data_IF_605863414740
#
_entry.id   IF_605863414740
#
_cell.length_a   1.000
_cell.length_b   1.000
_cell.length_c   1.000
_cell.angle_alpha   90.00
_cell.angle_beta   90.00
_cell.angle_gamma   90.00
#
_symmetry.space_group_name_H-M   'P 1'
#
loop_
_entity.id
_entity.type
_entity.pdbx_description
1 polymer ?
#
# COMPACT_ATOMS: atom_id res chain seq x y z
N UNK A 1 -30.22 -12.97 31.27
CA UNK A 1 -30.57 -13.90 29.79
C UNK A 1 -30.85 -12.49 29.01
N UNK A 2 -30.42 -12.59 27.81
CA UNK A 2 -30.47 -11.57 26.55
C UNK A 2 -31.33 -11.61 26.36
N UNK A 3 -32.76 -10.98 26.40
CA UNK A 3 -33.79 -10.79 25.83
C UNK A 3 -33.89 -10.69 24.38
N UNK A 4 -34.87 -10.43 23.68
CA UNK A 4 -34.89 -10.25 22.56
C UNK A 4 -34.94 -8.47 21.99
N UNK A 5 -35.42 -7.58 22.78
CA UNK A 5 -35.62 -6.66 23.38
C UNK A 5 -33.89 -5.81 23.34
N UNK A 6 -32.75 -6.34 24.22
CA UNK A 6 -31.36 -6.22 24.58
C UNK A 6 -30.94 -6.77 22.59
N UNK A 7 -31.51 -7.43 22.23
CA UNK A 7 -30.69 -7.45 21.29
C UNK A 7 -31.44 -6.84 19.92
N UNK A 8 -32.33 -6.24 20.12
CA UNK A 8 -32.81 -5.23 19.21
C UNK A 8 -32.41 -3.74 19.57
N UNK A 9 -32.09 -3.49 20.87
CA UNK A 9 -31.49 -2.24 21.09
C UNK A 9 -29.93 -2.04 20.64
N UNK A 10 -29.48 -3.18 20.66
CA UNK A 10 -27.94 -3.52 20.16
C UNK A 10 -27.76 -3.17 18.86
N UNK A 11 -28.75 -3.81 18.19
CA UNK A 11 -28.60 -3.67 16.49
C UNK A 11 -28.87 -2.55 16.06
N UNK A 12 -29.85 -1.51 16.79
CA UNK A 12 -29.85 -0.08 16.56
C UNK A 12 -29.00 0.94 17.07
N UNK A 13 -28.37 0.61 18.12
CA UNK A 13 -27.19 1.20 18.35
C UNK A 13 -26.05 1.56 17.53
N UNK A 14 -25.70 -0.16 16.94
CA UNK A 14 -24.78 -0.13 15.97
C UNK A 14 -25.22 0.39 14.78
N UNK A 15 -26.57 0.31 14.63
CA UNK A 15 -26.88 1.02 12.85
C UNK A 15 -27.04 2.81 13.02
N UNK A 16 -27.25 3.05 14.12
CA UNK A 16 -27.20 4.63 14.43
C UNK A 16 -25.75 5.68 14.34
N UNK A 17 -24.93 4.45 14.03
CA UNK A 17 -23.29 4.99 14.11
C UNK A 17 -23.46 5.68 12.27
N UNK A 18 -22.85 6.72 12.12
CA UNK A 18 -22.67 7.51 11.24
C UNK A 18 -21.73 7.03 10.31
N UNK A 19 -22.11 6.31 9.31
CA UNK A 19 -20.98 6.04 8.06
C UNK A 19 -20.66 4.30 8.15
N UNK A 20 -21.04 3.78 8.94
CA UNK A 20 -20.82 2.03 9.34
C UNK A 20 -20.89 1.75 7.99
N UNK A 21 -21.23 1.52 6.74
CA UNK A 21 -21.22 0.73 5.84
C UNK A 21 -19.98 1.61 5.03
N UNK A 22 -19.50 2.15 5.27
CA UNK A 22 -18.27 2.80 4.23
C UNK A 22 -17.09 2.86 5.18
N UNK A 23 -17.65 3.06 6.78
CA UNK A 23 -16.36 2.99 7.68
C UNK A 23 -15.37 2.48 7.83
N UNK A 24 -15.11 1.12 7.42
CA UNK A 24 -13.70 0.56 6.72
C UNK A 24 -12.87 1.11 5.48
N UNK A 25 -13.45 1.54 4.59
CA UNK A 25 -12.73 2.24 3.30
C UNK A 25 -12.27 3.48 3.47
N UNK A 26 -12.99 4.64 4.56
CA UNK A 26 -12.99 6.06 5.18
C UNK A 26 -11.76 5.56 6.24
N UNK A 27 -11.83 4.87 6.75
CA UNK A 27 -10.58 4.68 7.98
C UNK A 27 -9.07 4.15 7.15
N UNK A 28 -9.26 3.18 6.27
CA UNK A 28 -8.06 2.84 5.75
C UNK A 28 -7.35 3.77 4.85
N UNK A 29 -8.83 5.06 4.40
CA UNK A 29 -8.23 5.60 3.44
C UNK A 29 -7.29 7.24 4.42
N UNK A 30 -7.90 7.21 5.37
CA UNK A 30 -7.18 8.44 6.37
C UNK A 30 -5.86 7.92 7.06
N UNK A 31 -5.83 6.48 7.34
CA UNK A 31 -4.50 5.78 7.54
C UNK A 31 -3.79 5.95 6.36
N UNK A 32 -3.80 5.70 5.18
CA UNK A 32 -3.27 5.82 3.86
C UNK A 32 -2.61 7.14 3.79
N UNK A 33 -3.49 8.42 3.83
CA UNK A 33 -2.86 9.62 3.80
C UNK A 33 -2.10 10.10 5.05
N UNK A 34 -2.38 9.87 5.89
CA UNK A 34 -2.07 10.05 7.78
C UNK A 34 -0.14 9.80 7.86
N UNK A 35 -0.36 7.96 7.70
CA UNK A 35 0.67 7.33 8.02
C UNK A 35 1.38 6.88 7.09
N UNK A 36 0.64 6.28 6.17
CA UNK A 36 1.51 5.05 5.24
C UNK A 36 1.89 6.07 4.15
N UNK A 37 1.70 7.21 3.48
CA UNK A 37 2.43 7.60 2.43
C UNK A 37 3.40 8.83 2.79
N UNK A 38 3.54 9.52 4.14
CA UNK A 38 4.31 9.93 4.24
C UNK A 38 5.91 9.22 4.59
N UNK A 39 5.47 7.80 4.98
CA UNK A 39 6.48 7.07 5.15
C UNK A 39 7.10 6.49 4.30
N UNK A 40 6.19 5.75 2.87
CA UNK A 40 6.41 5.96 1.83
C UNK A 40 7.64 6.87 0.96
N UNK A 41 7.31 7.77 0.92
CA UNK A 41 7.54 9.16 0.35
C UNK A 41 9.28 9.39 1.24
N UNK A 42 9.07 9.28 2.58
CA UNK A 42 10.63 9.45 3.30
C UNK A 42 10.96 8.39 2.86
N UNK A 43 10.74 6.87 2.82
CA UNK A 43 11.66 5.82 2.26
C UNK A 43 11.91 6.13 1.21
N UNK A 44 11.62 6.70 -0.05
CA UNK A 44 12.24 6.96 -0.94
C UNK A 44 13.16 8.16 -1.09
N UNK A 45 13.47 8.83 -0.13
CA UNK A 45 14.48 9.69 0.01
C UNK A 45 15.59 9.65 0.84
N UNK A 46 16.96 10.08 0.96
CA UNK A 46 17.05 11.00 0.30
C UNK A 46 17.56 10.52 -1.37
N UNK A 47 17.05 11.18 -2.66
CA UNK A 47 17.89 10.59 -3.59
C UNK A 47 19.11 10.71 -4.22
N UNK A 48 20.24 10.29 -4.72
CA UNK A 48 21.55 10.62 -4.93
C UNK A 48 21.94 10.55 -6.14
N UNK A 49 21.94 11.04 -6.68
CA UNK A 49 22.47 11.68 -8.49
C UNK A 49 23.96 11.57 -8.63
N UNK A 50 24.82 10.49 -8.89
CA UNK A 50 25.89 10.69 -9.25
C UNK A 50 26.12 10.80 -10.85
N UNK A 51 27.28 11.72 -11.14
CA UNK A 51 27.24 11.65 -12.68
C UNK A 51 29.18 11.20 -12.54
N UNK A 52 28.64 10.84 -13.70
CA UNK A 52 29.91 9.94 -14.46
C UNK A 52 30.93 11.31 -15.44
N UNK A 53 30.51 12.03 -15.61
CA UNK A 53 31.04 13.21 -16.32
C UNK A 53 31.43 14.10 -15.12
N UNK A 54 32.57 14.64 -15.28
CA UNK A 54 33.73 15.55 -14.35
C UNK A 54 32.79 17.05 -13.99
N UNK A 55 31.51 17.30 -14.61
CA UNK A 55 30.62 18.21 -14.62
C UNK A 55 30.64 18.42 -12.83
N UNK A 56 29.64 17.36 -12.06
CA UNK A 56 29.28 17.48 -10.81
C UNK A 56 29.75 16.33 -10.01
N UNK A 57 30.15 16.24 -9.30
CA UNK A 57 30.05 14.61 -8.38
C UNK A 57 28.96 13.79 -8.24
N UNK A 58 27.91 14.85 -7.21
CA UNK A 58 26.80 14.25 -6.85
C UNK A 58 25.70 15.28 -6.34
N UNK A 59 24.22 15.05 -6.47
CA UNK A 59 22.68 16.01 -6.35
C UNK A 59 22.62 15.23 -5.59
N UNK A 60 21.91 15.58 -4.32
CA UNK A 60 21.47 15.20 -3.20
C UNK A 60 20.04 15.63 -3.19
N UNK A 61 19.22 14.96 -3.16
CA UNK A 61 17.46 15.47 -3.15
C UNK A 61 16.96 15.22 -1.47
N UNK A 62 16.54 16.03 -1.10
CA UNK A 62 15.98 15.67 0.57
C UNK A 62 14.84 16.09 0.68
N UNK A 63 13.86 15.60 1.32
CA UNK A 63 12.78 15.90 2.09
C UNK A 63 12.68 16.56 3.35
N UNK A 64 12.16 18.06 3.51
CA UNK A 64 11.87 18.69 4.54
C UNK A 64 10.53 18.82 4.82
N UNK A 65 9.55 19.00 4.37
CA UNK A 65 8.29 18.83 4.55
C UNK A 65 7.08 18.59 4.12
N UNK A 66 6.25 17.90 4.81
CA UNK A 66 4.95 17.31 3.50
C UNK A 66 3.84 18.01 3.62
N UNK A 67 2.87 18.70 2.69
CA UNK A 67 1.72 19.01 2.78
C UNK A 67 0.88 18.76 2.03
N UNK A 68 -0.70 18.55 2.74
CA UNK A 68 -1.82 18.08 2.14
C UNK A 68 -2.56 19.31 1.73
N UNK A 69 -3.01 19.55 0.41
CA UNK A 69 -3.41 20.55 0.33
C UNK A 69 -4.86 20.56 -0.30
N UNK A 70 -5.97 21.10 0.16
CA UNK A 70 -7.47 21.04 -0.50
C UNK A 70 -7.31 20.81 -1.14
N UNK A 71 -8.53 20.26 -2.00
CA UNK A 71 -8.81 20.14 -3.65
C UNK A 71 -9.04 21.70 -3.97
N UNK A 72 -8.51 22.39 -4.85
CA UNK A 72 -8.69 24.00 -5.50
C UNK A 72 -8.97 23.53 -6.77
N UNK A 73 -9.53 24.50 -7.34
CA UNK A 73 -9.84 24.69 -9.12
C UNK A 73 -10.13 26.29 -9.38
N UNK A 74 -8.90 26.16 -10.15
CA UNK A 74 -8.86 27.64 -10.48
C UNK A 74 -10.02 27.73 -12.11
N UNK A 75 -10.48 29.33 -12.18
CA UNK A 75 -11.44 29.17 -12.68
C UNK A 75 -10.65 30.34 -14.08
N UNK A 76 -11.30 30.32 -15.36
CA UNK A 76 -10.41 30.98 -16.75
C UNK A 76 -10.16 32.74 -16.30
N UNK A 77 -10.98 33.20 -15.24
CA UNK A 77 -10.51 34.90 -14.33
C UNK A 77 -9.38 34.27 -13.49
N UNK A 78 -8.85 33.07 -13.37
CA UNK A 78 -7.71 33.32 -12.76
C UNK A 78 -7.98 33.01 -11.16
N UNK A 79 -9.31 33.40 -10.39
CA UNK A 79 -9.71 32.75 -9.44
C UNK A 79 -9.60 31.62 -9.02
N UNK A 80 -8.83 31.39 -7.83
CA UNK A 80 -9.04 29.78 -6.99
C UNK A 80 -10.13 29.71 -5.99
N UNK A 81 -11.27 28.76 -6.11
CA UNK A 81 -11.78 28.68 -5.50
C UNK A 81 -11.90 26.40 -5.02
N UNK A 82 -12.35 26.90 -3.45
CA UNK A 82 -12.30 25.14 -3.30
C UNK A 82 -13.31 24.36 -3.91
N UNK A 83 -13.10 22.95 -4.70
CA UNK A 83 -13.25 22.31 -5.07
C UNK A 83 -13.99 21.39 -4.19
N UNK A 84 -15.56 21.15 -4.32
CA UNK A 84 -16.83 20.36 -3.70
C UNK A 84 -16.89 19.12 -4.64
N UNK A 85 -17.24 18.50 -4.12
CA UNK A 85 -17.48 16.94 -4.73
C UNK A 85 -18.62 17.10 -5.97
N UNK A 86 -19.79 18.11 -5.81
CA UNK A 86 -20.65 17.91 -6.39
C UNK A 86 -20.67 18.91 -7.80
N UNK A 87 -19.15 20.25 -7.54
CA UNK A 87 -18.88 21.07 -8.66
C UNK A 87 -18.05 19.52 -9.42
N UNK A 88 -17.41 18.77 -8.31
CA UNK A 88 -16.37 17.76 -9.25
C UNK A 88 -17.49 16.85 -10.42
N UNK A 89 -18.37 16.47 -10.01
CA UNK A 89 -19.39 16.16 -10.41
C UNK A 89 -19.73 16.67 -12.28
N UNK A 90 -20.22 17.41 -11.93
CA UNK A 90 -21.18 18.98 -12.53
C UNK A 90 -20.34 19.28 -13.70
N UNK A 91 -18.93 19.36 -13.41
CA UNK A 91 -17.76 19.55 -14.38
C UNK A 91 -17.01 19.05 -14.88
N UNK A 92 -17.17 17.27 -14.77
CA UNK A 92 -16.35 16.28 -15.16
C UNK A 92 -14.83 16.42 -14.71
N UNK A 93 -14.84 16.98 -13.42
CA UNK A 93 -13.35 16.90 -12.59
C UNK A 93 -13.18 15.51 -11.80
N UNK A 94 -11.85 15.18 -11.02
CA UNK A 94 -11.01 14.65 -10.61
C UNK A 94 -11.22 15.13 -9.29
N UNK A 95 -11.95 14.74 -8.05
CA UNK A 95 -11.54 15.28 -7.07
C UNK A 95 -10.56 14.65 -6.29
N UNK A 96 -9.62 15.25 -5.81
CA UNK A 96 -8.43 15.27 -5.68
C UNK A 96 -7.55 15.87 -4.78
N UNK A 97 -6.72 15.19 -3.43
CA UNK A 97 -5.36 16.00 -2.87
C UNK A 97 -4.64 15.92 -3.75
N UNK A 98 -3.50 17.63 -3.16
CA UNK A 98 -2.65 17.90 -3.82
C UNK A 98 -1.48 17.51 -3.08
N UNK A 99 -0.08 16.83 -2.84
CA UNK A 99 0.81 16.20 -2.06
C UNK A 99 1.67 17.34 -2.71
N UNK A 100 2.06 18.09 -1.35
CA UNK A 100 2.83 19.56 -1.93
C UNK A 100 4.14 19.18 -0.99
N UNK A 101 5.65 19.01 -1.24
CA UNK A 101 6.49 18.91 -0.51
C UNK A 101 7.56 20.30 -0.65
N UNK A 102 8.36 20.15 0.56
CA UNK A 102 9.16 21.17 0.75
C UNK A 102 10.42 20.43 0.34
N UNK A 103 11.60 20.78 -0.55
CA UNK A 103 12.75 19.40 -1.20
C UNK A 103 13.71 20.54 -0.69
N UNK A 104 14.72 19.97 -0.35
CA UNK A 104 16.24 20.73 -0.33
C UNK A 104 16.97 20.33 -1.34
N UNK A 105 17.85 20.26 -1.90
CA UNK A 105 18.48 20.19 -2.73
C UNK A 105 20.51 20.79 -2.79
N UNK A 106 21.21 19.45 -2.09
CA UNK A 106 22.67 20.18 -2.13
C UNK A 106 23.50 19.80 -3.05
N UNK A 107 24.26 20.06 -3.91
CA UNK A 107 25.17 19.93 -4.80
C UNK A 107 26.43 19.74 -4.65
N UNK A 108 27.32 18.88 -4.70
CA UNK A 108 28.71 18.62 -5.20
C UNK A 108 29.20 18.30 -6.21
N UNK A 109 30.55 19.92 -6.99
CA UNK A 109 30.77 19.61 -7.67
C UNK A 109 32.49 19.49 -7.63
N UNK A 110 33.12 18.94 -8.38
CA UNK A 110 34.37 18.77 -8.69
C UNK A 110 34.74 20.39 -9.55
N UNK A 111 35.71 21.18 -9.38
CA UNK A 111 36.39 22.08 -10.12
C UNK A 111 38.01 21.90 -9.14
N UNK A 112 38.80 21.78 -10.67
CA UNK A 112 40.44 22.01 -10.43
C UNK A 112 40.59 21.13 -9.03
N UNK A 113 40.17 19.75 -9.44
CA UNK A 113 40.58 18.35 -7.88
C UNK A 113 39.98 18.54 -6.61
N UNK A 114 39.59 19.90 -6.52
CA UNK A 114 39.13 20.28 -5.29
C UNK A 114 37.50 19.58 -5.34
N UNK A 115 37.02 19.57 -4.31
CA UNK A 115 35.28 19.20 -4.08
C UNK A 115 35.01 20.02 -3.42
N UNK A 116 33.78 20.77 -4.19
CA UNK A 116 32.99 22.50 -3.62
C UNK A 116 32.01 21.96 -3.16
N UNK A 117 31.54 21.91 -2.05
CA UNK A 117 29.93 21.94 -2.04
C UNK A 117 29.39 23.23 -2.02
N UNK A 118 28.04 23.32 -2.85
CA UNK A 118 27.22 24.63 -3.02
C UNK A 118 26.31 24.46 -1.82
N UNK A 119 25.97 25.72 -1.52
CA UNK A 119 25.09 26.10 0.09
C UNK A 119 23.59 24.86 -0.57
N UNK A 120 22.99 24.92 0.55
CA UNK A 120 21.51 23.95 0.39
C UNK A 120 21.02 24.36 -0.35
N UNK A 121 19.86 24.46 -1.59
CA UNK A 121 19.20 25.05 -1.99
C UNK A 121 17.74 24.79 -1.38
N UNK A 122 17.30 25.41 -0.82
CA UNK A 122 15.07 24.79 -0.73
C UNK A 122 14.49 25.42 -1.64
N UNK A 123 13.60 24.51 -2.32
CA UNK A 123 12.63 24.45 -3.03
C UNK A 123 11.68 24.34 -2.52
N UNK A 124 10.40 25.53 -2.00
CA UNK A 124 9.19 25.07 -1.54
C UNK A 124 7.86 24.85 -2.36
N UNK A 125 6.85 24.13 -2.48
CA UNK A 125 6.14 23.95 -2.92
C UNK A 125 5.84 23.32 -4.01
N UNK A 126 6.98 22.29 -3.84
CA UNK A 126 6.97 20.80 -5.39
C UNK A 126 5.88 20.47 -5.39
N UNK A 127 4.46 20.27 -6.36
CA UNK A 127 3.70 19.40 -6.27
C UNK A 127 4.55 18.22 -6.69
N UNK A 128 4.27 17.07 -5.50
CA UNK A 128 4.44 15.28 -5.89
C UNK A 128 3.71 14.96 -6.73
N UNK A 129 2.58 15.05 -6.46
CA UNK A 129 1.06 14.20 -7.12
C UNK A 129 0.25 14.86 -6.28
N UNK A 130 -0.98 14.00 -7.34
CA UNK A 130 -2.73 14.10 -7.06
C UNK A 130 -3.14 13.08 -6.40
N UNK A 131 -3.77 12.59 -5.68
CA UNK A 131 -4.35 11.40 -4.84
C UNK A 131 -6.21 11.73 -4.84
N UNK A 132 -7.02 10.87 -5.12
CA UNK A 132 -8.74 11.42 -5.79
C UNK A 132 -8.91 10.98 -3.87
N UNK A 133 -9.87 11.65 -3.32
CA UNK A 133 -10.14 11.84 -2.14
C UNK A 133 -11.33 11.22 -1.98
N UNK A 134 -11.57 10.35 -0.91
CA UNK A 134 -12.59 9.18 -0.49
C UNK A 134 -14.13 10.56 0.08
N UNK A 135 -15.02 10.27 -0.56
CA UNK A 135 -16.06 11.44 -0.03
C UNK A 135 -16.63 11.29 1.32
N UNK A 136 -16.35 12.09 2.43
CA UNK A 136 -16.75 11.87 4.04
C UNK A 136 -15.08 11.33 4.36
N UNK A 137 -14.37 11.27 4.07
CA UNK A 137 -13.15 10.93 4.42
C UNK A 137 -12.59 12.49 5.47
N UNK A 138 -11.37 12.32 6.12
CA UNK A 138 -10.95 13.68 6.98
C UNK A 138 -10.73 14.49 6.12
N UNK A 139 -9.85 14.27 4.84
CA UNK A 139 -9.79 15.15 3.91
C UNK A 139 -10.58 16.18 3.40
N UNK A 140 -12.39 15.61 2.95
CA UNK A 140 -12.96 15.71 2.28
C UNK A 140 -13.54 16.95 2.97
N UNK A 141 -13.49 18.52 2.03
CA UNK A 141 -13.95 19.18 2.34
C UNK A 141 -15.96 19.24 2.85
N UNK A 142 -16.55 18.20 2.49
CA UNK A 142 -17.58 18.55 3.35
C UNK A 142 -17.83 18.03 4.69
N UNK A 143 -16.79 17.40 5.69
CA UNK A 143 -16.72 17.60 6.55
C UNK A 143 -16.46 19.29 7.17
N UNK A 144 -16.01 19.96 6.80
CA UNK A 144 -15.46 21.60 7.26
C UNK A 144 -16.11 22.82 6.93
N UNK A 145 -16.97 22.65 5.79
CA UNK A 145 -17.94 23.36 4.75
C UNK A 145 -19.58 23.14 4.80
N UNK A 146 -20.34 23.89 5.18
CA UNK A 146 -21.70 23.19 4.72
C UNK A 146 -21.87 23.32 3.26
N UNK A 147 -22.15 22.36 2.70
CA UNK A 147 -22.20 22.00 1.01
C UNK A 147 -23.58 21.98 1.07
N UNK A 148 -24.13 21.58 -0.76
CA UNK A 148 -25.41 21.16 -0.80
C UNK A 148 -25.35 19.38 -1.05
N UNK A 149 -24.16 19.47 -0.71
CA UNK A 149 -24.30 17.59 -0.51
C UNK A 149 -25.75 16.71 0.49
N UNK A 150 -26.39 15.57 -0.25
CA UNK A 150 -27.22 14.68 0.33
C UNK A 150 -26.56 14.12 1.72
N UNK A 151 -27.48 14.67 2.77
CA UNK A 151 -27.19 14.23 4.45
C UNK A 151 -27.20 13.06 4.43
N UNK A 152 -28.04 11.77 3.59
CA UNK A 152 -27.85 10.71 3.81
C UNK A 152 -27.22 9.84 2.30
N UNK A 153 -26.11 10.78 1.66
CA UNK A 153 -25.01 10.06 1.17
C UNK A 153 -24.37 9.57 2.24
N UNK A 154 -24.04 8.33 2.21
CA UNK A 154 -23.23 7.43 2.94
C UNK A 154 -21.57 7.93 2.71
N UNK A 155 -21.09 8.08 1.35
CA UNK A 155 -19.59 8.24 1.45
C UNK A 155 -18.84 7.01 0.43
N UNK A 156 -17.33 7.12 0.82
CA UNK A 156 -17.15 6.13 0.82
C UNK A 156 -16.36 5.76 -0.59
N UNK A 157 -16.95 6.45 -1.55
CA UNK A 157 -16.52 6.83 -3.32
C UNK A 157 -15.12 7.74 -3.54
N UNK A 158 -15.14 7.32 -4.22
CA UNK A 158 -14.44 8.60 -5.15
C UNK A 158 -14.62 9.48 -6.17
N UNK A 159 -14.44 10.46 -6.81
CA UNK A 159 -14.86 11.19 -8.40
C UNK A 159 -14.18 11.46 -8.45
N UNK A 160 -13.65 11.00 -10.30
CA UNK A 160 -13.12 10.91 -11.00
C UNK A 160 -13.28 11.17 -12.84
N UNK A 161 -13.13 12.38 -12.78
CA UNK A 161 -13.48 12.55 -14.35
C UNK A 161 -14.77 12.54 -14.06
N UNK A 162 -15.96 13.23 -12.71
CA UNK A 162 -17.27 13.30 -12.45
C UNK A 162 -17.81 12.00 -12.07
N UNK A 163 -17.44 10.76 -12.83
CA UNK A 163 -17.95 9.78 -12.28
C UNK A 163 -17.43 9.54 -10.84
N UNK A 164 -18.73 9.11 -10.13
CA UNK A 164 -18.91 8.26 -8.63
C UNK A 164 -17.55 7.00 -9.13
N UNK A 165 -16.68 5.87 -8.46
CA UNK A 165 -16.43 4.64 -8.39
C UNK A 165 -15.66 4.54 -6.86
N UNK A 166 -16.37 3.43 -6.74
CA UNK A 166 -16.26 2.50 -5.54
C UNK A 166 -14.92 1.63 -5.89
N UNK A 167 -14.09 1.45 -4.32
CA UNK A 167 -13.04 0.50 -4.04
C UNK A 167 -13.49 -0.71 -3.67
N UNK A 168 -13.90 -1.85 -4.24
CA UNK A 168 -14.07 -3.16 -3.66
C UNK A 168 -13.18 -4.10 -3.21
N UNK A 169 -13.31 -4.54 -1.84
CA UNK A 169 -12.19 -5.05 -1.06
C UNK A 169 -12.42 -6.31 -1.65
N UNK A 170 -10.83 -6.79 -1.52
CA UNK A 170 -10.83 -8.25 -1.74
C UNK A 170 -9.89 -8.52 -0.77
N UNK A 171 -10.65 -10.23 -0.85
CA UNK A 171 -9.75 -10.81 0.08
C UNK A 171 -8.72 -11.81 -0.33
N UNK A 172 -7.63 -11.87 0.31
CA UNK A 172 -6.41 -12.45 -0.41
C UNK A 172 -5.77 -13.33 1.38
N UNK A 173 -5.19 -14.56 1.14
CA UNK A 173 -4.59 -15.00 2.07
C UNK A 173 -3.13 -14.27 2.79
N UNK A 174 -3.22 -13.93 4.25
CA UNK A 174 -2.30 -13.39 5.01
C UNK A 174 -1.19 -13.61 4.81
N UNK A 175 0.02 -12.69 3.88
CA UNK A 175 1.55 -12.73 4.18
C UNK A 175 2.07 -13.36 5.18
N UNK A 176 3.53 -13.81 5.07
CA UNK A 176 4.33 -13.92 6.05
C UNK A 176 3.84 -15.23 6.82
N UNK A 177 2.68 -15.40 6.76
CA UNK A 177 2.17 -17.09 7.33
C UNK A 177 2.19 -18.17 6.82
N UNK A 178 2.56 -19.09 7.45
CA UNK A 178 2.14 -21.08 7.00
C UNK A 178 0.79 -21.28 7.54
N UNK A 179 0.27 -21.62 6.06
CA UNK A 179 -1.03 -22.23 5.71
C UNK A 179 -0.90 -23.36 5.54
N UNK A 180 -1.78 -24.16 6.50
CA UNK A 180 -1.28 -25.82 6.01
C UNK A 180 -3.35 -25.84 5.71
N UNK A 181 -3.22 -26.80 4.69
CA UNK A 181 -4.48 -27.36 4.23
C UNK A 181 -4.32 -28.86 3.44
N UNK A 182 -5.57 -29.49 3.41
CA UNK A 182 -5.41 -30.68 2.77
C UNK A 182 -5.76 -30.24 1.84
N UNK A 183 -4.97 -30.87 0.09
CA UNK A 183 -5.24 -30.84 -1.07
C UNK A 183 -6.51 -31.60 -1.72
N UNK A 184 -7.14 -31.09 -2.68
CA UNK A 184 -8.05 -31.76 -3.48
C UNK A 184 -7.29 -32.95 -4.20
N UNK A 185 -6.29 -32.40 -4.59
CA UNK A 185 -5.70 -33.55 -5.79
C UNK A 185 -4.87 -34.97 -4.99
N UNK A 186 -5.37 -35.70 -6.17
CA UNK A 186 -5.12 -37.51 -5.49
C UNK A 186 -3.51 -37.52 -5.39
N UNK A 187 -3.02 -36.67 -5.56
CA UNK A 187 -1.28 -37.28 -6.07
C UNK A 187 -0.73 -36.96 -4.01
N UNK A 188 -1.57 -35.54 -3.60
CA UNK A 188 -1.23 -35.20 -2.25
C UNK A 188 -2.32 -35.11 -1.52
N UNK A 189 -1.81 -35.57 -0.57
CA UNK A 189 -2.58 -35.23 0.90
C UNK A 189 -2.31 -33.86 1.64
N UNK A 190 -1.61 -33.11 2.06
CA UNK A 190 -1.56 -32.06 2.32
C UNK A 190 -0.78 -31.25 1.74
N UNK A 191 -0.65 -29.69 1.63
CA UNK A 191 -0.23 -28.70 1.06
C UNK A 191 0.21 -27.82 2.55
N UNK A 192 1.38 -27.46 3.03
CA UNK A 192 1.89 -25.95 3.35
C UNK A 192 2.47 -24.95 2.24
N UNK A 193 1.73 -23.55 2.66
CA UNK A 193 2.17 -22.55 2.04
C UNK A 193 2.61 -21.60 2.75
N UNK A 194 3.37 -20.98 2.24
CA UNK A 194 4.02 -19.56 2.46
C UNK A 194 4.10 -18.52 1.84
N UNK A 195 3.47 -16.76 1.50
CA UNK A 195 3.60 -16.38 0.75
C UNK A 195 4.22 -14.79 1.52
N UNK A 196 5.70 -14.88 1.22
CA UNK A 196 6.38 -14.14 1.83
C UNK A 196 6.66 -12.67 0.86
N UNK A 197 6.47 -12.08 1.41
CA UNK A 197 6.44 -10.26 1.46
C UNK A 197 7.50 -9.64 2.35
N UNK A 198 8.55 -9.00 2.30
CA UNK A 198 9.25 -7.89 2.72
C UNK A 198 8.34 -7.01 3.03
N UNK A 199 8.57 -6.50 4.52
CA UNK A 199 7.86 -5.55 5.41
C UNK A 199 8.34 -3.85 4.58
N UNK A 200 9.44 -4.09 4.48
CA UNK A 200 9.88 -2.30 4.27
C UNK A 200 10.07 -1.74 2.49
N UNK A 201 9.29 -2.99 1.51
CA UNK A 201 9.75 -3.07 0.02
C UNK A 201 8.68 -3.36 -0.51
N UNK A 202 8.40 -2.41 -1.56
CA UNK A 202 7.36 -3.01 -2.50
C UNK A 202 7.92 -4.38 -3.68
N UNK A 203 7.50 -5.49 -3.08
CA UNK A 203 7.88 -6.32 -3.80
C UNK A 203 7.21 -7.78 -4.39
N UNK A 204 7.04 -7.84 -5.15
CA UNK A 204 5.83 -9.31 -5.70
C UNK A 204 6.08 -10.48 -4.79
N UNK A 205 4.58 -10.84 -4.09
CA UNK A 205 4.56 -12.48 -3.06
C UNK A 205 5.39 -13.28 -3.58
N UNK A 206 6.35 -13.88 -3.07
CA UNK A 206 6.78 -15.10 -3.47
C UNK A 206 6.75 -16.13 -2.63
N UNK A 207 6.01 -17.50 -3.34
CA UNK A 207 5.19 -18.24 -2.53
C UNK A 207 5.94 -19.88 -2.43
N UNK A 208 6.21 -19.97 -1.52
CA UNK A 208 7.04 -21.61 -1.05
C UNK A 208 5.76 -22.57 -0.98
N UNK A 209 5.69 -23.39 -1.74
CA UNK A 209 4.79 -24.62 -1.06
C UNK A 209 5.91 -25.58 -0.83
N UNK A 210 5.32 -26.56 0.33
CA UNK A 210 5.57 -27.62 0.56
C UNK A 210 4.53 -28.48 0.71
N UNK A 211 4.75 -30.01 0.10
CA UNK A 211 3.37 -30.85 -0.40
C UNK A 211 4.05 -32.24 0.31
N UNK A 212 3.01 -32.80 0.51
CA UNK A 212 3.06 -34.14 1.36
C UNK A 212 2.07 -35.20 0.18
N UNK A 213 2.89 -36.21 -0.14
CA UNK A 213 2.00 -37.59 -1.26
C UNK A 213 1.25 -37.92 -0.26
N UNK A 214 0.20 -38.39 -1.44
CA UNK A 214 -0.61 -39.20 -0.85
C UNK A 214 -0.18 -40.75 -0.91
N UNK A 215 -1.03 -41.30 -0.26
CA UNK A 215 -0.68 -42.79 -0.17
C UNK A 215 -0.96 -43.94 -1.23
N UNK A 216 -1.64 -42.81 -2.19
CA UNK A 216 -2.09 -43.58 -3.82
C UNK A 216 -0.80 -43.43 -4.63
N UNK A 217 0.25 -42.49 -4.19
CA UNK A 217 1.56 -41.83 -5.12
C UNK A 217 2.59 -43.67 -4.95
N UNK A 218 3.15 -43.47 -5.97
CA UNK A 218 3.96 -44.16 -6.05
C UNK A 218 5.16 -43.92 -4.95
N UNK A 219 5.53 -42.80 -4.35
CA UNK A 219 6.33 -42.43 -3.19
C UNK A 219 5.08 -42.30 -1.93
N UNK A 220 5.12 -42.69 -0.90
CA UNK A 220 4.12 -42.71 -0.07
C UNK A 220 4.83 -41.79 0.90
N UNK A 221 4.12 -41.15 1.68
CA UNK A 221 4.73 -39.86 2.51
C UNK A 221 6.05 -39.24 2.59
N UNK A 222 6.15 -38.43 1.08
CA UNK A 222 7.08 -38.44 0.46
C UNK A 222 7.04 -36.61 0.62
N UNK A 223 8.12 -35.96 1.55
CA UNK A 223 7.99 -34.30 0.94
C UNK A 223 8.49 -33.63 0.11
N UNK A 224 7.73 -32.80 -0.80
CA UNK A 224 8.45 -32.66 -2.20
C UNK A 224 8.32 -30.79 -1.70
N UNK A 225 9.06 -29.87 -2.17
CA UNK A 225 9.38 -28.27 -2.12
C UNK A 225 8.67 -27.91 -4.00
N UNK A 226 8.23 -26.86 -3.76
CA UNK A 226 7.80 -25.98 -4.96
C UNK A 226 8.97 -24.46 -4.74
N UNK A 227 9.74 -24.51 -5.02
CA UNK A 227 10.30 -23.10 -5.17
C UNK A 227 10.36 -22.19 -6.02
N UNK A 228 10.13 -21.05 -5.63
CA UNK A 228 9.88 -19.57 -7.00
C UNK A 228 11.02 -19.75 -7.54
N UNK A 229 10.34 -19.94 -9.08
CA UNK A 229 11.58 -20.08 -10.41
C UNK A 229 12.38 -21.27 -11.00
N UNK A 230 11.67 -22.07 -10.17
CA UNK A 230 12.47 -23.84 -10.20
C UNK A 230 10.65 -24.23 -10.66
N UNK A 231 11.19 -25.02 -11.92
CA UNK A 231 9.89 -25.98 -12.51
C UNK A 231 9.02 -27.15 -11.93
N UNK A 232 10.29 -27.62 -11.11
CA UNK A 232 9.87 -29.04 -11.22
C UNK A 232 10.52 -28.85 -9.25
N UNK A 233 9.16 -30.46 -8.79
CA UNK A 233 9.55 -30.47 -6.96
C UNK A 233 10.62 -30.98 -6.81
N UNK A 234 11.02 -30.44 -5.62
CA UNK A 234 12.19 -30.98 -5.19
C UNK A 234 12.13 -32.05 -3.91
N UNK A 235 13.04 -33.03 -3.44
CA UNK A 235 12.48 -33.21 -2.35
C UNK A 235 13.12 -32.37 -1.20
N UNK A 236 12.94 -32.32 -0.14
CA UNK A 236 13.01 -32.00 1.07
C UNK A 236 14.05 -32.24 1.79
N UNK A 237 15.00 -33.10 1.79
CA UNK A 237 16.27 -33.16 2.02
C UNK A 237 17.36 -32.56 0.87
N UNK A 238 17.24 -32.75 -0.27
CA UNK A 238 17.72 -31.85 -1.02
C UNK A 238 17.89 -30.30 -1.16
N UNK A 239 16.78 -29.41 -0.28
CA UNK A 239 16.98 -28.17 0.01
C UNK A 239 17.64 -28.20 1.01
N UNK A 240 17.37 -28.79 2.19
CA UNK A 240 17.85 -28.41 3.25
C UNK A 240 19.71 -28.98 3.08
N UNK A 241 20.39 -29.91 2.55
CA UNK A 241 21.54 -29.93 1.74
C UNK A 241 22.10 -28.83 1.16
N UNK A 242 21.12 -28.24 0.76
CA UNK A 242 21.89 -27.30 -0.22
C UNK A 242 21.92 -25.92 0.79
N UNK A 243 21.04 -25.65 1.31
CA UNK A 243 21.12 -24.66 2.58
C UNK A 243 22.44 -24.85 3.44
N UNK A 244 23.23 -26.15 3.56
CA UNK A 244 24.00 -26.68 4.75
C UNK A 244 23.71 -27.43 5.78
N UNK A 245 22.91 -28.12 5.46
CA UNK A 245 22.50 -28.96 6.79
C UNK A 245 22.55 -30.01 5.79
N UNK A 246 23.73 -30.98 6.35
CA UNK A 246 24.51 -32.36 5.50
C UNK A 246 23.79 -33.52 6.10
N UNK A 247 23.73 -33.40 7.76
CA UNK A 247 23.05 -35.26 8.59
C UNK A 247 21.64 -34.74 8.45
N UNK A 248 21.74 -36.29 7.90
CA UNK A 248 20.32 -36.76 8.06
C UNK A 248 19.61 -36.45 9.39
N UNK A 249 20.38 -37.04 10.17
CA UNK A 249 20.04 -36.53 12.01
C UNK A 249 19.16 -35.34 11.98
N UNK A 250 20.20 -34.16 11.64
CA UNK A 250 20.10 -32.74 11.68
C UNK A 250 18.59 -32.09 10.81
N UNK A 251 18.75 -32.85 10.18
CA UNK A 251 17.24 -32.84 8.89
C UNK A 251 15.71 -33.28 9.46
N UNK A 252 16.06 -34.68 10.06
CA UNK A 252 14.91 -35.02 10.74
C UNK A 252 14.67 -33.98 12.73
N UNK A 253 15.85 -33.75 12.86
CA UNK A 253 14.90 -32.67 13.96
C UNK A 253 14.81 -31.40 13.78
N UNK A 254 14.53 -30.77 12.60
CA UNK A 254 13.28 -29.20 12.02
C UNK A 254 12.10 -29.90 11.92
#
# INVERSE_FOLDING_TARGET
MITDENIRDIIKRYFDKSNILTDHHISSYNDLIDNILPNIIHQFFPIIITSHDNIFKSITLDIKDIKMAYPTHTENNGTSTILTPSIARLRNYTYSLSIIIKMSVKIVIYENDLIIQEPEKIIDNVLLGKIPIIVKSKYCVTNNISTDECKHDVGGYVIINGNEKSIISQEKMLPNKILVYPTKNSKYSLSAEIRSIPSETFCTPKSLSVKLTSKESKYENYIKILIPHLKTEIPIFVVFRALGCISDREICNY
#
